data_IF_688352615225
#
_entry.id   IF_688352615225
#
_cell.length_a   1.000
_cell.length_b   1.000
_cell.length_c   1.000
_cell.angle_alpha   90.00
_cell.angle_beta   90.00
_cell.angle_gamma   90.00
#
_symmetry.space_group_name_H-M   'P 1'
#
loop_
_entity.id
_entity.type
_entity.pdbx_description
1 polymer ?
#
# COMPACT_ATOMS: atom_id res chain seq x y z
N UNK A 1 -0.74 9.83 10.14
CA UNK A 1 -1.01 9.37 8.49
C UNK A 1 -0.85 7.80 8.56
N UNK A 2 0.10 7.47 8.32
CA UNK A 2 0.20 5.84 8.29
C UNK A 2 -0.42 4.93 9.20
N UNK A 3 -0.57 5.74 10.67
CA UNK A 3 -1.34 5.24 11.92
C UNK A 3 -2.88 5.32 11.72
N UNK A 4 -3.23 5.67 10.78
CA UNK A 4 -4.58 6.54 10.33
C UNK A 4 -5.20 5.24 9.25
N UNK A 5 -4.53 4.91 8.14
CA UNK A 5 -4.34 4.36 7.81
C UNK A 5 -4.88 2.58 8.01
N UNK A 6 -3.58 2.80 8.59
CA UNK A 6 -3.20 0.94 9.95
C UNK A 6 -4.76 0.94 10.06
N UNK A 7 -5.38 1.54 11.25
CA UNK A 7 -6.44 1.79 12.13
C UNK A 7 -7.64 1.71 11.14
N UNK A 8 -8.03 2.40 9.82
CA UNK A 8 -9.18 1.99 8.73
C UNK A 8 -9.01 1.06 8.28
N UNK A 9 -7.92 0.26 8.18
CA UNK A 9 -8.01 -1.39 7.33
C UNK A 9 -8.20 -1.96 8.32
N UNK A 10 -7.54 -1.99 9.70
CA UNK A 10 -8.03 -2.87 10.85
C UNK A 10 -9.46 -2.89 11.42
N UNK A 11 -10.37 -1.54 10.65
CA UNK A 11 -11.63 -1.35 11.23
C UNK A 11 -12.50 -2.21 10.17
N UNK A 12 -12.10 -1.84 9.16
CA UNK A 12 -12.29 -2.84 7.52
C UNK A 12 -12.41 -4.35 8.01
N UNK A 13 -11.53 -5.16 8.38
CA UNK A 13 -11.55 -6.03 8.85
C UNK A 13 -11.90 -7.01 9.75
N UNK A 14 -12.23 -5.87 10.56
CA UNK A 14 -13.15 -6.18 12.11
C UNK A 14 -14.78 -6.46 11.59
N UNK A 15 -15.33 -5.48 11.19
CA UNK A 15 -16.66 -4.99 11.00
C UNK A 15 -17.11 -5.14 9.66
N UNK A 16 -16.60 -5.12 8.47
CA UNK A 16 -16.56 -5.25 7.34
C UNK A 16 -16.47 -6.57 6.54
N UNK A 17 -15.47 -6.80 7.07
CA UNK A 17 -14.85 -8.48 6.53
C UNK A 17 -14.18 -9.03 8.18
N UNK A 18 -14.76 -9.65 8.56
CA UNK A 18 -14.16 -10.08 9.96
C UNK A 18 -13.24 -11.18 9.82
N UNK A 19 -12.13 -11.11 10.01
CA UNK A 19 -10.76 -12.07 10.15
C UNK A 19 -10.28 -12.30 11.05
N UNK A 20 -9.90 -13.94 11.32
CA UNK A 20 -8.87 -14.42 13.08
C UNK A 20 -8.28 -13.54 12.98
N UNK A 21 -6.94 -13.20 12.21
CA UNK A 21 -5.87 -12.32 12.42
C UNK A 21 -5.85 -10.56 11.68
N UNK A 22 -6.79 -9.77 12.15
CA UNK A 22 -6.71 -8.52 11.73
C UNK A 22 -5.55 -7.60 11.24
N UNK A 23 -5.08 -7.86 12.38
CA UNK A 23 -3.32 -7.40 12.24
C UNK A 23 -2.34 -7.71 11.04
N UNK A 24 -2.63 -8.77 11.02
CA UNK A 24 -1.16 -9.65 9.97
C UNK A 24 -1.77 -9.34 8.62
N UNK A 25 -3.16 -9.44 8.21
CA UNK A 25 -3.85 -9.11 7.34
C UNK A 25 -3.87 -7.35 6.46
N UNK A 26 -3.53 -6.40 7.36
CA UNK A 26 -3.67 -5.31 7.52
C UNK A 26 -2.24 -4.88 7.15
N UNK A 27 -1.83 -5.59 7.73
CA UNK A 27 0.19 -5.45 7.17
C UNK A 27 0.10 -5.99 6.07
N UNK A 28 -0.21 -7.12 5.59
CA UNK A 28 -0.51 -7.38 4.28
C UNK A 28 -0.80 -6.80 3.57
N UNK A 29 -2.07 -6.37 3.31
CA UNK A 29 -2.86 -5.59 2.44
C UNK A 29 -2.46 -3.82 2.39
N UNK A 30 -1.98 -3.44 2.96
CA UNK A 30 -1.42 -1.87 3.59
C UNK A 30 0.51 -2.27 2.71
N UNK A 31 0.79 -2.88 2.90
CA UNK A 31 1.71 -3.87 2.28
C UNK A 31 1.75 -4.03 0.41
N UNK A 32 0.68 -4.67 0.34
CA UNK A 32 0.38 -4.94 -0.93
C UNK A 32 -0.13 -3.62 -1.33
N UNK A 33 -0.80 -2.85 -0.88
CA UNK A 33 -1.34 -1.34 -1.98
C UNK A 33 0.19 -0.44 -1.93
N UNK A 34 1.10 -0.26 -1.03
CA UNK A 34 1.87 0.69 -1.22
C UNK A 34 3.38 0.04 -1.93
N UNK A 35 3.06 -1.09 -2.08
CA UNK A 35 4.05 -1.94 -3.07
C UNK A 35 3.60 -1.98 -4.70
N UNK A 36 1.96 -1.97 -4.79
CA UNK A 36 1.54 -1.69 -6.35
C UNK A 36 1.90 -0.51 -6.56
N UNK A 37 2.05 0.61 -5.75
CA UNK A 37 2.06 2.23 -5.75
C UNK A 37 3.59 2.43 -6.19
N UNK A 38 4.43 2.36 -5.02
CA UNK A 38 6.06 2.04 -5.50
C UNK A 38 6.54 1.66 -6.87
N UNK A 39 5.96 0.00 -6.86
CA UNK A 39 6.77 -0.42 -8.19
C UNK A 39 5.77 0.09 -9.55
N UNK A 40 4.61 0.83 -9.62
CA UNK A 40 4.15 1.32 -10.36
C UNK A 40 5.20 2.75 -10.69
N UNK A 41 5.24 3.29 -9.79
CA UNK A 41 6.14 4.89 -9.81
C UNK A 41 7.42 4.68 -10.70
N UNK A 42 8.39 3.33 -9.78
CA UNK A 42 9.66 2.86 -9.79
C UNK A 42 9.39 2.12 -11.54
N UNK A 43 8.59 1.75 -12.36
CA UNK A 43 9.02 1.09 -13.13
C UNK A 43 8.26 2.11 -14.74
N UNK A 44 7.68 2.98 -14.14
CA UNK A 44 7.36 4.15 -15.38
C UNK A 44 8.74 5.42 -15.24
N UNK A 45 9.71 5.24 -13.95
CA UNK A 45 10.95 6.06 -14.34
C UNK A 45 11.76 5.72 -14.67
N UNK A 46 11.90 3.87 -14.92
CA UNK A 46 12.90 3.01 -14.98
C UNK A 46 12.70 3.32 -16.83
N UNK A 47 11.34 3.10 -17.22
CA UNK A 47 11.43 3.00 -18.53
C UNK A 47 11.66 4.46 -19.14
N UNK A 48 11.19 5.39 -18.61
CA UNK A 48 11.79 7.00 -19.16
C UNK A 48 13.26 7.41 -18.90
N UNK A 49 13.91 6.96 -17.84
CA UNK A 49 15.57 7.11 -18.14
C UNK A 49 16.05 6.41 -18.78
N UNK A 50 15.66 4.62 -18.29
CA UNK A 50 16.57 3.93 -18.95
C UNK A 50 16.36 3.44 -20.18
N UNK A 51 14.87 3.49 -20.51
CA UNK A 51 14.03 2.54 -21.68
C UNK A 51 13.97 1.10 -21.51
N UNK A 52 14.32 0.76 -19.83
CA UNK A 52 14.23 -1.00 -19.64
C UNK A 52 12.85 -0.46 -18.59
N UNK A 53 12.26 -2.18 -18.82
CA UNK A 53 11.08 -2.28 -17.70
C UNK A 53 11.56 -3.15 -16.29
N UNK A 54 11.18 -3.03 -15.32
CA UNK A 54 11.02 -3.98 -14.34
C UNK A 54 10.45 -5.46 -14.65
N UNK A 55 11.37 -6.37 -14.12
CA UNK A 55 10.71 -7.92 -14.25
C UNK A 55 10.53 -7.91 -13.17
N UNK A 56 9.22 -8.87 -13.06
CA UNK A 56 8.30 -9.72 -12.06
C UNK A 56 9.46 -10.06 -10.40
N UNK A 57 10.56 -10.39 -10.68
CA UNK A 57 11.55 -10.51 -9.57
C UNK A 57 11.77 -9.08 -8.82
N UNK A 58 12.20 -8.00 -9.43
CA UNK A 58 12.65 -7.33 -9.06
C UNK A 58 11.14 -6.42 -8.07
N UNK A 59 10.36 -6.52 -8.81
CA UNK A 59 9.03 -6.21 -8.23
C UNK A 59 8.22 -7.29 -7.01
N UNK A 60 8.37 -8.15 -7.12
CA UNK A 60 8.66 -9.07 -5.84
C UNK A 60 9.41 -8.75 -4.58
N UNK A 61 11.08 -8.87 -4.92
CA UNK A 61 11.61 -8.12 -3.97
C UNK A 61 11.05 -7.02 -3.67
N UNK A 62 10.88 -5.83 -4.16
CA UNK A 62 10.26 -4.23 -3.29
C UNK A 62 8.89 -5.04 -2.57
N UNK A 63 8.05 -5.67 -2.84
CA UNK A 63 6.88 -5.95 -2.29
C UNK A 63 7.51 -7.00 -1.11
N UNK A 64 8.67 -7.37 -0.62
CA UNK A 64 8.76 -8.40 0.28
C UNK A 64 9.63 -7.38 1.27
N UNK A 65 10.20 -6.73 0.44
CA UNK A 65 11.49 -5.36 1.44
C UNK A 65 10.44 -4.46 2.00
N UNK A 66 8.75 -3.95 1.17
CA UNK A 66 7.98 -3.31 1.80
C UNK A 66 7.23 -4.13 3.01
N UNK A 67 7.22 -5.16 2.77
CA UNK A 67 6.02 -6.13 3.62
C UNK A 67 6.80 -6.51 5.21
N UNK A 68 8.35 -6.92 4.71
CA UNK A 68 8.95 -6.52 5.76
C UNK A 68 9.70 -4.88 6.59
N UNK A 69 9.72 -4.29 6.44
CA UNK A 69 9.26 -2.89 6.96
C UNK A 69 8.15 -2.55 7.73
N UNK A 70 7.09 -2.83 7.29
CA UNK A 70 5.90 -2.88 7.69
C UNK A 70 5.63 -3.84 8.57
N UNK A 71 6.08 -5.10 8.53
CA UNK A 71 6.25 -5.68 10.26
C UNK A 71 6.96 -5.61 10.82
N UNK A 72 8.46 -5.40 10.64
CA UNK A 72 9.06 -4.45 11.46
C UNK A 72 8.78 -3.55 12.37
N UNK A 73 7.54 -2.33 11.46
CA UNK A 73 7.51 -1.19 12.39
C UNK A 73 6.09 -1.69 12.86
N UNK A 74 4.81 -2.21 12.33
CA UNK A 74 4.04 -2.53 13.10
C UNK A 74 3.88 -3.50 14.08
N UNK A 75 3.92 -4.80 13.80
CA UNK A 75 4.18 -5.89 14.31
C UNK A 75 4.80 -6.17 15.83
N UNK A 76 6.20 -6.19 15.24
CA UNK A 76 7.34 -6.25 16.61
C UNK A 76 7.61 -5.30 17.30
N UNK A 77 7.19 -3.64 16.70
CA UNK A 77 7.40 -3.10 17.73
C UNK A 77 5.85 -2.67 18.98
N UNK A 78 5.21 -3.80 18.82
CA UNK A 78 3.59 -3.23 18.85
C UNK A 78 3.13 -2.21 19.25
N UNK A 79 3.39 -1.42 18.07
CA UNK A 79 2.53 0.19 17.38
C UNK A 79 1.52 -0.78 16.91
N UNK A 80 0.95 -1.72 16.82
CA UNK A 80 -0.54 -2.23 15.48
C UNK A 80 -0.93 -2.33 16.59
N UNK A 81 -1.06 -2.35 18.28
CA UNK A 81 -2.28 -2.81 19.21
C UNK A 81 -2.22 -1.53 19.43
N UNK A 82 -1.39 -0.52 19.93
CA UNK A 82 -1.36 0.97 20.57
C UNK A 82 -2.17 1.92 19.64
N UNK A 83 -2.02 1.30 18.29
CA UNK A 83 -3.35 2.57 17.09
C UNK A 83 -4.31 1.89 17.58
N UNK A 84 -4.43 0.74 17.77
CA UNK A 84 -5.78 0.29 17.81
C UNK A 84 -6.38 0.76 19.16
N UNK A 85 -6.06 0.96 20.11
CA UNK A 85 -6.56 1.99 21.54
C UNK A 85 -6.36 3.05 21.25
N UNK A 86 -5.67 3.88 20.35
CA UNK A 86 -5.60 5.31 20.00
C UNK A 86 -6.48 5.79 19.32
N UNK A 87 -7.39 5.12 18.46
CA UNK A 87 -7.97 5.25 17.20
C UNK A 87 -7.99 6.98 16.89
N UNK A 88 -6.47 6.69 16.12
CA UNK A 88 -6.16 7.94 15.44
C UNK A 88 -6.88 8.26 14.07
N UNK A 89 -7.40 10.02 13.74
CA UNK A 89 -7.96 10.12 12.97
C UNK A 89 -7.54 11.15 12.13
N UNK A 90 -7.74 11.48 11.12
CA UNK A 90 -7.21 12.07 10.32
C UNK A 90 -8.01 13.76 10.21
N UNK A 91 -7.76 14.63 10.26
CA UNK A 91 -8.19 16.43 10.89
C UNK A 91 -9.66 16.02 11.95
N UNK A 92 -9.22 15.42 13.07
CA UNK A 92 -10.37 14.61 14.01
C UNK A 92 -12.30 14.33 13.56
N UNK A 93 -11.47 14.35 11.84
CA UNK A 93 -13.15 13.62 11.39
C UNK A 93 -12.83 12.13 10.75
N UNK A 94 -13.49 11.78 11.23
CA UNK A 94 -13.86 9.91 10.51
C UNK A 94 -14.08 9.65 8.95
N UNK A 95 -15.03 10.78 8.90
CA UNK A 95 -15.40 10.56 7.49
C UNK A 95 -14.06 11.00 6.28
N UNK A 96 -13.77 11.86 6.90
CA UNK A 96 -12.12 12.29 5.93
C UNK A 96 -11.24 11.25 6.01
N UNK A 97 -10.90 10.36 7.22
CA UNK A 97 -9.87 9.45 6.91
C UNK A 97 -10.28 7.82 6.01
N UNK A 98 -11.79 7.73 6.49
CA UNK A 98 -12.08 6.93 5.94
C UNK A 98 -12.25 6.96 4.04
N UNK A 99 -12.43 8.48 3.44
CA UNK A 99 -12.12 8.84 2.48
C UNK A 99 -10.69 8.95 1.68
N UNK A 100 -9.92 8.61 2.27
CA UNK A 100 -8.30 8.93 2.59
C UNK A 100 -8.21 7.54 2.07
N UNK A 101 -8.42 6.85 2.91
CA UNK A 101 -8.05 5.58 3.04
C UNK A 101 -8.96 4.90 1.72
N UNK A 102 -9.63 5.23 1.30
CA UNK A 102 -10.32 4.37 0.15
C UNK A 102 -9.36 5.05 -1.14
N UNK A 103 -9.34 6.26 -1.21
CA UNK A 103 -8.61 7.12 -2.08
C UNK A 103 -7.15 6.37 -2.58
N UNK A 104 -6.34 5.87 -1.28
CA UNK A 104 -5.34 5.29 -1.61
C UNK A 104 -5.30 3.76 -1.81
N UNK A 105 -6.29 3.29 -1.61
CA UNK A 105 -7.03 1.74 -2.25
C UNK A 105 -7.29 1.87 -3.06
N UNK A 106 -8.03 2.67 -3.90
CA UNK A 106 -8.51 3.21 -5.39
C UNK A 106 -6.73 3.45 -6.07
N UNK A 107 -5.71 4.20 -5.85
CA UNK A 107 -4.46 4.51 -6.23
C UNK A 107 -3.89 3.33 -6.30
N UNK A 108 -3.80 1.92 -5.67
CA UNK A 108 -3.32 1.27 -5.55
C UNK A 108 -4.10 0.18 -6.75
N UNK A 109 -5.14 -0.06 -6.71
CA UNK A 109 -5.91 -0.89 -7.67
C UNK A 109 -5.35 -0.22 -9.15
N UNK A 110 -5.27 1.44 -9.32
CA UNK A 110 -4.83 2.20 -10.42
C UNK A 110 -3.86 2.01 -10.73
N UNK A 111 -2.59 1.80 -10.04
CA UNK A 111 -1.20 1.49 -10.22
C UNK A 111 -1.16 0.13 -10.61
N UNK A 112 -2.07 -0.65 -10.42
CA UNK A 112 -1.70 -2.45 -10.86
C UNK A 112 -2.24 -2.21 -12.41
N UNK A 113 -3.00 -1.27 -12.87
CA UNK A 113 -3.52 -1.81 -14.28
C UNK A 113 -2.76 -0.67 -15.18
N UNK A 114 -2.16 0.37 -14.86
CA UNK A 114 -2.43 1.39 -15.54
C UNK A 114 -0.50 1.61 -15.85
N UNK A 115 0.35 0.87 -14.76
CA UNK A 115 1.88 1.06 -14.79
C UNK A 115 2.34 0.24 -16.20
N UNK A 116 1.45 -1.05 -16.63
CA UNK A 116 2.12 -1.47 -17.62
C UNK A 116 1.37 -0.51 -19.26
N UNK A 117 0.43 -0.26 -19.01
CA UNK A 117 0.40 0.17 -20.23
C UNK A 117 1.05 1.40 -20.51
N UNK A 118 1.85 2.35 -19.63
CA UNK A 118 1.94 3.65 -19.45
C UNK A 118 3.67 3.42 -19.88
N UNK A 119 4.43 2.05 -19.11
CA UNK A 119 5.47 1.74 -18.91
C UNK A 119 5.80 0.99 -20.75
N UNK A 120 4.52 0.63 -21.27
CA UNK A 120 5.06 -0.18 -22.76
C UNK A 120 4.72 1.31 -23.83
N UNK A 121 3.64 2.37 -23.91
CA UNK A 121 3.74 3.48 -24.19
C UNK A 121 4.91 4.02 -24.64
N UNK A 122 5.45 4.39 -22.75
CA UNK A 122 7.01 4.76 -22.86
C UNK A 122 8.22 4.22 -24.01
N UNK A 123 7.94 2.50 -23.99
CA UNK A 123 8.86 2.09 -24.00
C UNK A 123 8.69 2.17 -25.82
N UNK A 124 7.48 1.96 -26.15
CA UNK A 124 7.47 1.99 -27.94
C UNK A 124 7.45 3.14 -28.57
N UNK A 125 7.52 4.37 -27.79
CA UNK A 125 7.71 6.17 -27.93
C UNK A 125 9.09 6.43 -28.23
N UNK A 126 10.33 5.34 -28.09
CA UNK A 126 11.56 5.63 -27.98
C UNK A 126 12.72 4.73 -29.08
#
# INVERSE_FOLDING_TARGET
MMNVFYYYYYLFYTKVLPDNQPHSTVIFTLSFTFSLIINGIVNVVFAYLFGVSLRKWEMIGIFAVITLLMYLAYYRSGKGKKIVTEKPKLFNSNKISIILTALLFLLGILALFLQADITKSILDAR
#
